data_IF_087229886398
#
_entry.id   IF_087229886398
#
_cell.length_a   1.000
_cell.length_b   1.000
_cell.length_c   1.000
_cell.angle_alpha   90.00
_cell.angle_beta   90.00
_cell.angle_gamma   90.00
#
_symmetry.space_group_name_H-M   'P 1'
#
loop_
_entity.id
_entity.type
_entity.pdbx_description
1 polymer ?
#
# COMPACT_ATOMS: atom_id res chain seq x y z
N UNK A 1 -36.64 43.20 18.15
CA UNK A 1 -35.43 42.48 18.43
C UNK A 1 -36.05 40.94 18.54
N UNK A 2 -37.14 40.47 19.36
CA UNK A 2 -36.93 39.11 19.55
C UNK A 2 -37.73 38.41 18.72
N UNK A 3 -38.71 39.32 17.75
CA UNK A 3 -39.36 38.44 17.07
C UNK A 3 -38.68 38.58 15.63
N UNK A 4 -37.69 38.77 15.21
CA UNK A 4 -36.64 38.69 13.90
C UNK A 4 -35.69 37.71 14.42
N UNK A 5 -35.13 37.69 15.57
CA UNK A 5 -34.30 36.44 16.31
C UNK A 5 -35.34 35.08 15.98
N UNK A 6 -36.78 35.24 16.18
CA UNK A 6 -37.24 33.93 15.95
C UNK A 6 -37.81 34.08 14.47
N UNK A 7 -37.61 34.77 13.58
CA UNK A 7 -38.11 34.42 12.13
C UNK A 7 -36.85 33.41 11.68
N UNK A 8 -35.32 34.24 12.03
CA UNK A 8 -34.09 34.05 11.82
C UNK A 8 -33.44 32.18 12.34
N UNK A 9 -33.87 32.11 13.54
CA UNK A 9 -33.93 30.58 14.00
C UNK A 9 -35.04 29.58 13.24
N UNK A 10 -36.30 29.97 12.77
CA UNK A 10 -36.91 29.35 12.07
C UNK A 10 -36.77 29.22 10.94
N UNK A 11 -35.96 30.01 10.03
CA UNK A 11 -35.48 29.89 8.79
C UNK A 11 -34.66 28.82 8.62
N UNK A 12 -33.40 28.94 9.79
CA UNK A 12 -32.08 27.84 9.97
C UNK A 12 -32.65 26.55 10.36
N UNK A 13 -33.71 26.14 11.03
CA UNK A 13 -33.99 24.92 11.39
C UNK A 13 -34.66 24.43 10.14
N UNK A 14 -35.51 25.14 8.96
CA UNK A 14 -36.12 25.20 8.11
C UNK A 14 -35.16 24.37 6.48
N UNK A 15 -34.45 25.10 7.11
CA UNK A 15 -32.88 24.90 5.91
C UNK A 15 -32.36 23.48 6.31
N UNK A 16 -32.23 23.32 7.60
CA UNK A 16 -31.42 22.38 8.37
C UNK A 16 -32.54 20.88 7.69
N UNK A 17 -33.69 20.93 7.94
CA UNK A 17 -34.45 19.99 7.45
C UNK A 17 -34.40 19.84 6.22
N UNK A 18 -33.99 20.71 5.64
CA UNK A 18 -34.49 20.28 3.97
C UNK A 18 -32.73 19.97 3.40
N UNK A 19 -31.74 20.30 4.74
CA UNK A 19 -30.70 19.98 3.97
C UNK A 19 -30.49 17.88 4.56
N UNK A 20 -31.18 17.78 5.90
CA UNK A 20 -31.55 16.60 6.37
C UNK A 20 -32.47 15.59 5.03
N UNK A 21 -33.43 16.24 4.42
CA UNK A 21 -34.48 15.69 3.27
C UNK A 21 -33.76 15.63 2.12
N UNK A 22 -32.78 15.95 1.87
CA UNK A 22 -31.59 15.85 0.51
C UNK A 22 -31.09 14.66 0.62
N UNK A 23 -30.22 15.14 1.93
CA UNK A 23 -29.42 13.76 2.36
C UNK A 23 -29.66 12.37 2.23
N UNK A 24 -31.14 12.73 2.71
CA UNK A 24 -31.95 10.98 2.74
C UNK A 24 -32.90 11.01 1.58
N UNK A 25 -32.65 11.65 0.40
CA UNK A 25 -33.57 11.54 -0.37
C UNK A 25 -32.19 10.78 -1.25
N UNK A 26 -31.04 11.43 -1.18
CA UNK A 26 -29.90 11.30 -1.93
C UNK A 26 -29.47 9.82 -1.59
N UNK A 27 -29.33 9.56 -0.70
CA UNK A 27 -29.03 7.69 0.48
C UNK A 27 -29.93 6.82 -0.35
N UNK A 28 -31.34 7.16 -0.38
CA UNK A 28 -32.78 6.58 -1.09
C UNK A 28 -32.43 5.90 -2.52
N UNK A 29 -31.75 6.90 -3.73
CA UNK A 29 -31.59 6.93 -4.92
C UNK A 29 -30.04 7.03 -5.15
N UNK A 30 -29.01 7.04 -4.58
CA UNK A 30 -27.56 6.62 -4.67
C UNK A 30 -27.75 5.19 -4.66
N UNK A 31 -27.56 4.38 -6.13
CA UNK A 31 -27.00 3.52 -6.10
C UNK A 31 -25.24 3.33 -6.57
N UNK A 32 -24.49 2.83 -5.59
CA UNK A 32 -23.04 2.60 -6.08
C UNK A 32 -22.51 1.20 -6.95
N UNK A 33 -23.81 0.47 -6.74
CA UNK A 33 -23.52 -0.92 -7.20
C UNK A 33 -23.63 -0.78 -9.04
N UNK A 34 -24.27 0.14 -9.54
CA UNK A 34 -24.53 1.11 -11.07
C UNK A 34 -22.80 1.40 -11.20
N UNK A 35 -22.12 1.70 -10.50
CA UNK A 35 -20.69 2.13 -10.99
C UNK A 35 -19.49 0.88 -10.98
N UNK A 36 -20.32 -0.26 -10.62
CA UNK A 36 -19.59 -1.21 -10.78
C UNK A 36 -18.85 -1.37 -12.21
N UNK A 37 -19.25 -1.62 -13.12
CA UNK A 37 -19.53 -1.55 -14.58
C UNK A 37 -18.28 -0.25 -15.14
N UNK A 38 -18.12 0.46 -15.00
CA UNK A 38 -18.00 1.56 -15.17
C UNK A 38 -15.97 1.19 -14.81
N UNK A 39 -15.83 0.67 -13.00
CA UNK A 39 -15.11 1.07 -12.67
C UNK A 39 -14.23 -0.48 -13.38
N UNK A 40 -15.08 -1.56 -13.48
CA UNK A 40 -14.52 -2.75 -14.28
C UNK A 40 -13.55 -2.61 -15.55
N UNK A 41 -14.32 -1.71 -16.29
CA UNK A 41 -14.36 -1.13 -18.09
C UNK A 41 -12.69 -0.58 -17.78
N UNK A 42 -12.82 0.83 -16.78
CA UNK A 42 -11.27 1.72 -16.37
C UNK A 42 -10.56 1.03 -16.46
N UNK A 43 -10.36 -0.16 -15.09
CA UNK A 43 -9.39 -0.99 -15.18
C UNK A 43 -8.74 -2.23 -15.95
N UNK A 44 -9.88 -2.39 -17.01
CA UNK A 44 -8.93 -3.16 -17.99
C UNK A 44 -8.71 -2.51 -19.61
N UNK A 45 -9.43 -1.52 -19.60
CA UNK A 45 -8.54 -0.17 -20.39
C UNK A 45 -7.28 0.01 -20.00
N UNK A 46 -7.16 0.51 -19.19
CA UNK A 46 -5.62 1.04 -18.68
C UNK A 46 -4.39 -0.02 -18.27
N UNK A 47 -4.84 -1.34 -17.40
CA UNK A 47 -4.07 -2.31 -17.23
C UNK A 47 -4.28 -3.78 -17.66
N UNK A 48 -5.32 -3.59 -19.07
CA UNK A 48 -5.59 -5.17 -19.53
C UNK A 48 -5.72 -6.29 -18.41
N UNK A 49 -6.46 -5.68 -17.20
CA UNK A 49 -6.60 -6.72 -16.02
C UNK A 49 -8.33 -6.71 -15.83
N UNK A 50 -8.94 -7.77 -15.72
CA UNK A 50 -10.28 -7.68 -15.57
C UNK A 50 -10.30 -7.75 -13.73
N UNK A 51 -10.51 -6.57 -13.16
CA UNK A 51 -11.68 -6.68 -12.12
C UNK A 51 -12.89 -6.49 -12.17
N UNK A 52 -13.10 -8.04 -10.90
CA UNK A 52 -14.28 -8.35 -10.74
C UNK A 52 -14.89 -7.96 -9.57
N UNK A 53 -15.76 -7.63 -9.56
CA UNK A 53 -16.64 -6.63 -7.83
C UNK A 53 -18.21 -7.88 -7.79
N UNK A 54 -18.12 -8.68 -6.95
CA UNK A 54 -19.15 -10.12 -7.18
C UNK A 54 -20.16 -9.46 -6.16
N UNK A 55 -19.62 -9.10 -4.68
CA UNK A 55 -19.70 -8.66 -3.52
C UNK A 55 -20.63 -6.79 -4.01
N UNK A 56 -21.44 -6.42 -3.04
CA UNK A 56 -22.44 -5.30 -2.95
C UNK A 56 -21.21 -4.05 -2.57
N UNK A 57 -21.42 -3.13 -3.07
CA UNK A 57 -20.81 -1.95 -2.49
C UNK A 57 -21.68 -0.70 -1.51
N UNK A 58 -21.66 -0.97 -0.62
CA UNK A 58 -22.43 -0.26 0.59
C UNK A 58 -22.08 0.98 0.90
N UNK A 59 -22.72 1.53 1.00
CA UNK A 59 -22.30 3.06 1.75
C UNK A 59 -22.78 3.46 2.61
N UNK A 60 -21.91 3.52 3.49
CA UNK A 60 -22.46 4.11 4.41
C UNK A 60 -22.10 5.98 5.10
N UNK A 61 -22.87 6.90 5.62
CA UNK A 61 -22.85 8.12 5.65
C UNK A 61 -22.75 8.70 6.98
N UNK A 62 -23.25 8.19 7.93
CA UNK A 62 -23.23 8.46 9.55
C UNK A 62 -22.53 7.68 10.15
N UNK A 63 -21.66 8.16 11.43
CA UNK A 63 -20.75 9.21 11.59
C UNK A 63 -19.62 9.45 10.69
N UNK A 64 -18.97 8.86 9.65
CA UNK A 64 -18.42 9.02 8.80
C UNK A 64 -18.52 8.25 7.44
N UNK A 65 -17.95 8.90 6.06
CA UNK A 65 -18.59 8.58 4.81
C UNK A 65 -17.55 7.42 4.59
N UNK A 66 -18.45 6.01 4.67
CA UNK A 66 -17.42 4.38 4.96
C UNK A 66 -18.01 4.10 3.42
N UNK A 67 -17.51 3.56 2.73
CA UNK A 67 -17.19 2.36 1.68
C UNK A 67 -16.93 1.10 1.91
N UNK A 68 -17.83 0.15 1.44
CA UNK A 68 -17.68 -1.20 1.94
C UNK A 68 -17.61 -2.15 0.82
N UNK A 69 -16.61 -2.72 0.24
CA UNK A 69 -16.77 -3.65 -1.06
C UNK A 69 -16.19 -5.34 -0.79
N UNK A 70 -17.15 -6.03 -0.88
CA UNK A 70 -17.12 -7.60 -0.80
C UNK A 70 -17.15 -8.54 -1.96
N UNK A 71 -15.80 -9.39 -1.87
CA UNK A 71 -15.42 -9.63 -3.25
C UNK A 71 -14.68 -9.16 -4.23
N UNK A 72 -13.54 -8.72 -4.21
CA UNK A 72 -12.92 -7.93 -5.42
C UNK A 72 -11.84 -8.86 -5.42
N UNK A 73 -11.68 -9.20 -7.13
CA UNK A 73 -10.39 -9.37 -7.30
C UNK A 73 -10.09 -9.37 -8.98
N UNK A 74 -8.43 -9.22 -8.58
CA UNK A 74 -7.95 -8.31 -10.16
C UNK A 74 -6.75 -9.38 -10.77
N UNK A 75 -7.12 -9.70 -12.16
CA UNK A 75 -6.68 -10.62 -12.85
C UNK A 75 -5.04 -10.34 -13.39
N UNK A 76 -4.26 -11.31 -13.51
CA UNK A 76 -3.09 -10.91 -14.23
C UNK A 76 -3.15 -10.38 -15.17
N UNK A 77 -2.36 -9.69 -15.98
CA UNK A 77 -2.46 -9.03 -17.23
C UNK A 77 -2.91 -9.81 -18.54
N UNK A 78 -4.08 -9.44 -19.43
CA UNK A 78 -4.52 -10.75 -20.91
C UNK A 78 -4.51 -11.91 -20.06
N UNK A 79 -5.30 -12.47 -18.82
CA UNK A 79 -5.55 -13.57 -18.31
C UNK A 79 -6.42 -13.66 -17.47
N UNK A 80 -7.36 -14.42 -17.11
CA UNK A 80 -8.40 -14.95 -16.10
C UNK A 80 -7.97 -15.61 -15.01
N UNK A 81 -6.32 -15.73 -14.89
CA UNK A 81 -5.72 -15.79 -13.53
C UNK A 81 -5.59 -14.36 -12.43
N UNK A 82 -5.83 -14.96 -11.31
CA UNK A 82 -6.26 -14.28 -10.51
C UNK A 82 -4.89 -13.62 -9.86
N UNK A 83 -4.49 -12.50 -9.76
CA UNK A 83 -3.42 -12.04 -9.27
C UNK A 83 -3.41 -11.12 -7.43
N UNK A 84 -4.66 -10.79 -7.77
CA UNK A 84 -4.85 -10.33 -6.40
C UNK A 84 -6.77 -10.78 -6.18
N UNK A 85 -6.88 -10.85 -4.33
CA UNK A 85 -8.09 -10.84 -4.22
C UNK A 85 -8.38 -10.40 -2.32
N UNK A 86 -9.37 -9.77 -2.17
CA UNK A 86 -9.77 -9.31 -0.78
C UNK A 86 -11.20 -9.53 -0.76
N UNK A 87 -11.87 -10.35 0.47
CA UNK A 87 -12.78 -10.65 0.82
C UNK A 87 -13.40 -9.33 1.38
N UNK A 88 -12.86 -8.80 2.30
CA UNK A 88 -13.93 -7.73 2.84
C UNK A 88 -13.25 -5.79 2.35
N UNK A 89 -13.11 -5.11 1.77
CA UNK A 89 -12.71 -3.85 1.69
C UNK A 89 -13.24 -2.72 2.49
N UNK A 90 -13.14 -1.80 3.29
CA UNK A 90 -13.53 -1.10 4.25
C UNK A 90 -12.55 0.01 3.92
N UNK A 91 -13.43 1.41 3.34
CA UNK A 91 -12.58 2.74 3.44
C UNK A 91 -13.43 4.18 4.03
N UNK A 92 -13.38 4.29 4.83
CA UNK A 92 -13.35 5.40 6.04
C UNK A 92 -12.86 6.96 5.38
N UNK A 93 -13.87 7.93 4.67
CA UNK A 93 -13.47 9.37 4.83
C UNK A 93 -13.70 10.47 5.48
N UNK A 94 -13.29 11.15 6.50
CA UNK A 94 -13.45 12.22 7.15
C UNK A 94 -14.69 13.32 6.21
N UNK A 95 -15.83 13.71 6.36
CA UNK A 95 -16.90 14.52 6.03
C UNK A 95 -16.11 15.73 6.01
N UNK A 96 -15.76 16.32 7.31
CA UNK A 96 -15.46 17.32 7.29
C UNK A 96 -14.59 18.26 6.66
N UNK A 97 -13.55 17.55 6.56
CA UNK A 97 -12.26 18.08 5.64
C UNK A 97 -12.50 18.20 4.33
N UNK A 98 -13.36 16.86 3.95
CA UNK A 98 -14.40 17.70 1.98
C UNK A 98 -14.56 18.84 1.96
N UNK A 99 -15.15 19.46 3.38
CA UNK A 99 -15.88 20.83 2.64
C UNK A 99 -14.92 22.51 2.76
N UNK A 100 -13.55 21.59 3.57
CA UNK A 100 -12.41 22.51 3.13
C UNK A 100 -11.68 21.92 1.58
N UNK A 101 -11.86 21.28 1.07
CA UNK A 101 -11.14 20.70 -0.23
C UNK A 101 -9.80 19.69 -0.02
N UNK A 102 -10.12 19.02 1.15
CA UNK A 102 -9.38 18.25 1.61
C UNK A 102 -9.62 16.68 1.54
N UNK A 103 -8.97 15.57 1.18
CA UNK A 103 -9.34 14.88 1.20
C UNK A 103 -8.74 13.52 2.19
N UNK A 104 -9.28 13.22 3.59
CA UNK A 104 -8.67 12.66 4.61
C UNK A 104 -9.39 11.20 4.90
N UNK A 105 -8.22 10.28 3.99
CA UNK A 105 -8.92 8.68 4.08
C UNK A 105 -9.06 8.32 5.67
N UNK A 106 -9.90 8.43 6.20
CA UNK A 106 -9.50 8.32 7.81
C UNK A 106 -8.78 6.39 8.45
N UNK A 107 -9.93 5.85 7.54
CA UNK A 107 -8.98 4.40 7.66
C UNK A 107 -9.77 3.59 6.47
N UNK A 108 -8.38 2.98 6.13
CA UNK A 108 -8.77 1.53 4.83
C UNK A 108 -8.20 0.30 5.77
N UNK A 109 -9.40 -0.74 5.80
CA UNK A 109 -9.18 -2.18 6.47
C UNK A 109 -9.52 -3.12 4.88
N UNK A 110 -8.66 -3.77 5.19
CA UNK A 110 -8.74 -5.09 4.35
C UNK A 110 -8.62 -6.58 5.21
N UNK A 111 -9.78 -7.26 4.80
CA UNK A 111 -9.96 -8.74 5.25
C UNK A 111 -9.57 -9.78 3.75
N UNK A 112 -8.99 -10.57 4.30
CA UNK A 112 -8.55 -11.52 3.77
C UNK A 112 -8.08 -11.38 2.44
N UNK A 113 -6.81 -10.55 2.03
CA UNK A 113 -6.46 -9.85 0.78
C UNK A 113 -5.01 -11.08 0.72
N UNK A 114 -5.34 -11.38 -0.44
CA UNK A 114 -4.20 -12.67 -0.79
C UNK A 114 -3.28 -11.82 -2.35
N UNK A 115 -2.28 -12.18 -2.63
CA UNK A 115 -1.88 -11.39 -3.56
C UNK A 115 -0.89 -12.69 -4.26
N UNK A 116 -0.62 -12.96 -5.60
CA UNK A 116 0.46 -14.14 -5.72
C UNK A 116 1.33 -13.48 -6.69
N UNK A 117 2.24 -12.70 -6.21
CA UNK A 117 3.50 -12.69 -6.85
C UNK A 117 4.32 -13.57 -7.81
N UNK A 118 4.40 -13.73 -9.24
CA UNK A 118 5.50 -14.45 -10.26
C UNK A 118 6.46 -13.48 -10.51
N UNK A 119 7.67 -14.54 -10.74
CA UNK A 119 8.53 -14.04 -11.17
C UNK A 119 8.86 -15.20 -11.91
N UNK A 120 8.74 -14.88 -13.82
CA UNK A 120 8.63 -15.79 -15.16
C UNK A 120 10.29 -16.05 -14.69
N UNK A 121 10.95 -17.25 -15.48
CA UNK A 121 12.16 -17.62 -15.25
C UNK A 121 13.02 -16.72 -16.63
N UNK A 122 12.75 -15.63 -17.15
CA UNK A 122 13.35 -14.20 -18.19
C UNK A 122 13.42 -13.21 -16.48
N UNK A 123 12.80 -13.54 -15.38
CA UNK A 123 13.12 -12.28 -14.49
C UNK A 123 12.10 -11.51 -14.44
N UNK A 124 10.95 -11.08 -15.23
CA UNK A 124 9.55 -10.51 -15.11
C UNK A 124 8.93 -10.82 -14.05
N UNK A 125 8.25 -9.51 -13.42
CA UNK A 125 7.23 -9.89 -12.54
C UNK A 125 5.88 -9.51 -13.08
N UNK A 126 4.72 -10.21 -12.51
CA UNK A 126 3.68 -10.22 -12.94
C UNK A 126 3.06 -9.26 -12.82
N UNK A 127 3.58 -7.91 -11.91
CA UNK A 127 3.04 -6.73 -11.63
C UNK A 127 3.61 -5.26 -11.91
N UNK A 128 4.77 -5.68 -12.76
CA UNK A 128 5.54 -4.68 -13.49
C UNK A 128 4.56 -3.62 -14.19
N UNK A 129 3.70 -3.91 -14.94
CA UNK A 129 2.89 -2.97 -15.49
C UNK A 129 1.58 -1.89 -14.37
N UNK A 130 1.64 -2.25 -13.09
CA UNK A 130 1.09 -1.38 -11.97
C UNK A 130 2.00 -0.32 -11.55
N UNK A 131 3.16 -1.10 -11.54
CA UNK A 131 4.40 -0.16 -10.80
C UNK A 131 4.93 1.00 -12.31
N UNK A 132 4.47 0.64 -13.37
CA UNK A 132 5.05 1.32 -14.71
C UNK A 132 3.91 2.78 -14.84
N UNK A 133 2.50 2.10 -14.18
CA UNK A 133 1.60 3.04 -14.69
C UNK A 133 1.22 3.88 -13.43
N UNK A 134 1.74 3.45 -11.84
CA UNK A 134 1.30 4.47 -11.19
C UNK A 134 2.56 5.45 -10.99
N UNK A 135 3.97 5.71 -12.29
CA UNK A 135 4.93 6.59 -12.43
C UNK A 135 4.26 7.67 -13.72
N UNK A 136 3.02 7.95 -13.53
CA UNK A 136 2.53 8.88 -14.15
C UNK A 136 1.91 9.89 -13.68
N UNK A 137 2.66 11.04 -13.63
CA UNK A 137 1.46 12.43 -12.52
C UNK A 137 0.28 12.69 -13.24
N UNK A 138 -0.10 11.90 -14.47
CA UNK A 138 -1.50 11.88 -15.12
C UNK A 138 -2.16 10.86 -13.74
N UNK A 139 -2.24 9.85 -13.02
CA UNK A 139 -3.04 8.99 -12.43
C UNK A 139 -4.09 10.17 -11.57
N UNK A 140 -3.13 11.22 -10.64
CA UNK A 140 -3.54 11.80 -9.88
C UNK A 140 -4.64 12.62 -10.30
N UNK A 141 -4.35 13.52 -11.64
CA UNK A 141 -5.22 14.56 -11.86
C UNK A 141 -6.38 13.68 -12.66
N UNK A 142 -6.23 12.49 -13.06
CA UNK A 142 -7.50 11.45 -13.67
C UNK A 142 -8.36 11.16 -12.40
N UNK A 143 -8.02 10.83 -11.31
CA UNK A 143 -9.00 10.35 -10.16
C UNK A 143 -9.38 11.70 -9.67
N UNK A 144 -8.80 12.91 -9.72
CA UNK A 144 -9.74 14.21 -9.51
C UNK A 144 -10.88 14.59 -10.84
N UNK A 145 -10.37 14.11 -11.90
CA UNK A 145 -11.70 14.50 -12.81
C UNK A 145 -12.51 12.98 -13.02
N UNK A 146 -12.39 11.86 -12.21
CA UNK A 146 -13.70 11.29 -12.27
C UNK A 146 -14.64 11.46 -11.06
N UNK A 147 -14.24 12.27 -10.22
CA UNK A 147 -14.93 13.21 -8.69
C UNK A 147 -15.46 14.27 -9.20
N UNK A 148 -14.95 14.69 -10.19
CA UNK A 148 -15.60 15.52 -10.65
C UNK A 148 -16.88 15.50 -11.05
N UNK A 149 -18.38 17.02 -10.66
CA UNK A 149 -19.67 16.21 -11.45
C UNK A 149 -19.90 17.26 -12.84
N UNK A 150 -19.92 16.67 -13.91
CA UNK A 150 -19.97 16.75 -15.08
C UNK A 150 -20.44 18.38 -15.34
N UNK A 151 -19.22 19.30 -15.52
CA UNK A 151 -19.78 20.16 -15.74
C UNK A 151 -20.79 20.84 -17.61
N UNK A 152 -22.03 20.92 -17.33
CA UNK A 152 -22.51 21.25 -18.74
C UNK A 152 -21.65 22.52 -19.61
N UNK A 153 -21.40 22.55 -20.60
CA UNK A 153 -20.69 23.53 -21.11
C UNK A 153 -22.12 24.67 -21.85
N UNK A 154 -22.01 25.84 -21.09
CA UNK A 154 -22.82 27.03 -21.71
C UNK A 154 -21.13 27.46 -22.68
N UNK A 155 -21.68 27.59 -23.90
CA UNK A 155 -21.08 28.12 -24.79
C UNK A 155 -21.04 29.46 -24.89
N UNK A 156 -19.90 30.35 -24.81
CA UNK A 156 -19.30 31.06 -26.10
C UNK A 156 -18.50 31.63 -26.23
N UNK A 157 -18.51 31.87 -27.65
CA UNK A 157 -17.37 31.68 -28.86
C UNK A 157 -15.73 32.56 -28.41
N UNK A 158 -15.12 31.98 -29.32
CA UNK A 158 -13.75 32.53 -29.40
C UNK A 158 -13.41 33.82 -29.21
N UNK A 159 -11.85 34.01 -28.69
CA UNK A 159 -11.32 35.30 -29.32
C UNK A 159 -9.98 35.02 -28.93
N UNK A 160 -8.98 34.75 -29.99
CA UNK A 160 -7.34 34.68 -30.19
C UNK A 160 -6.75 35.68 -29.29
N UNK A 161 -6.03 35.68 -28.59
CA UNK A 161 -4.73 36.39 -28.66
C UNK A 161 -3.63 36.20 -27.39
N UNK A 162 -2.60 35.91 -28.03
CA UNK A 162 -1.13 35.32 -27.35
C UNK A 162 -1.10 36.91 -26.60
N UNK A 163 -0.36 36.38 -25.60
CA UNK A 163 0.93 37.35 -24.81
C UNK A 163 0.74 36.52 -23.83
N UNK A 164 2.77 36.38 -23.75
CA UNK A 164 3.36 35.90 -22.57
C UNK A 164 3.24 37.19 -21.16
N UNK A 165 2.70 36.11 -20.49
CA UNK A 165 2.83 37.15 -18.99
C UNK A 165 3.53 35.89 -18.00
N UNK A 166 4.42 36.01 -17.74
CA UNK A 166 5.53 35.36 -16.84
C UNK A 166 5.00 36.01 -15.10
N UNK A 167 4.60 34.75 -13.93
CA UNK A 167 3.84 35.25 -12.90
C UNK A 167 2.68 35.04 -12.66
N UNK A 168 2.48 33.80 -12.31
CA UNK A 168 0.77 33.63 -11.95
C UNK A 168 1.35 32.40 -10.97
N UNK A 169 1.34 32.24 -9.56
CA UNK A 169 1.61 31.28 -8.84
C UNK A 169 0.77 30.00 -9.49
N UNK A 170 1.22 28.92 -9.50
CA UNK A 170 0.57 27.69 -9.94
C UNK A 170 -0.38 27.41 -8.20
N UNK A 171 -1.52 27.86 -8.10
CA UNK A 171 -2.33 27.26 -7.53
C UNK A 171 -2.68 25.75 -7.99
N UNK A 172 -1.68 25.29 -8.01
CA UNK A 172 -2.36 23.93 -7.58
C UNK A 172 -2.62 23.52 -6.50
N UNK A 173 -3.81 23.15 -6.58
CA UNK A 173 -4.66 22.61 -5.16
C UNK A 173 -3.92 21.51 -5.18
N UNK A 174 -2.96 21.13 -4.31
CA UNK A 174 -2.47 19.86 -3.54
C UNK A 174 -3.21 19.30 -3.08
N UNK A 175 -4.07 18.13 -3.64
CA UNK A 175 -5.07 17.41 -2.89
C UNK A 175 -4.09 16.42 -1.51
N UNK A 176 -4.12 16.76 -0.58
CA UNK A 176 -3.24 16.72 0.29
C UNK A 176 -4.01 15.32 0.79
N UNK A 177 -3.25 13.99 0.19
CA UNK A 177 -4.14 12.82 1.10
C UNK A 177 -3.39 12.21 1.93
N UNK A 178 -4.45 12.47 3.29
CA UNK A 178 -4.12 11.92 4.42
C UNK A 178 -4.83 10.72 4.82
N UNK A 179 -3.83 9.76 5.30
CA UNK A 179 -4.70 8.05 5.57
C UNK A 179 -4.06 7.91 6.53
N UNK A 180 -5.44 7.94 7.86
CA UNK A 180 -4.74 7.88 8.70
C UNK A 180 -4.70 6.34 9.25
N UNK A 181 -4.75 5.27 8.51
CA UNK A 181 -4.41 4.31 8.76
C UNK A 181 -4.19 2.89 7.77
N UNK A 182 -3.64 1.96 7.59
CA UNK A 182 -3.84 0.72 6.74
C UNK A 182 -4.04 -0.21 7.86
N UNK A 183 -4.81 -1.42 7.81
CA UNK A 183 -4.85 -2.23 8.50
C UNK A 183 -5.56 -3.41 7.67
N UNK A 184 -4.63 -4.10 7.12
CA UNK A 184 -4.44 -5.86 7.10
C UNK A 184 -4.73 -6.86 7.11
N UNK A 185 -5.99 -7.88 7.43
CA UNK A 185 -6.35 -8.83 8.68
C UNK A 185 -6.49 -10.12 7.95
N UNK A 186 -5.86 -10.85 8.30
CA UNK A 186 -5.96 -12.54 7.60
C UNK A 186 -5.33 -12.74 6.53
N UNK A 187 -4.56 -11.94 5.93
CA UNK A 187 -3.73 -11.72 4.31
C UNK A 187 -3.14 -12.21 4.40
N UNK A 188 -2.68 -12.87 3.00
CA UNK A 188 -2.21 -13.48 2.87
C UNK A 188 -0.99 -13.40 1.50
N UNK A 189 0.24 -13.61 1.23
CA UNK A 189 1.37 -12.77 0.21
C UNK A 189 2.14 -14.75 0.05
N UNK A 190 1.64 -15.18 -1.70
CA UNK A 190 2.22 -16.02 -2.41
C UNK A 190 3.36 -15.30 -3.26
N UNK A 191 4.38 -15.92 -3.00
CA UNK A 191 5.77 -15.67 -3.99
C UNK A 191 6.11 -16.90 -4.80
N UNK A 192 5.90 -16.90 -6.31
CA UNK A 192 6.69 -17.90 -6.88
C UNK A 192 7.51 -17.47 -7.57
N UNK A 193 9.22 -18.32 -7.85
CA UNK A 193 10.09 -17.48 -8.88
C UNK A 193 10.44 -18.78 -9.77
N UNK A 194 9.89 -19.09 -10.85
CA UNK A 194 10.27 -19.83 -11.97
C UNK A 194 11.71 -19.60 -12.20
N UNK A 195 12.63 -18.49 -11.89
CA UNK A 195 13.88 -18.01 -12.52
C UNK A 195 15.08 -19.19 -11.05
N UNK A 196 14.35 -19.12 -9.88
CA UNK A 196 15.72 -19.55 -8.77
C UNK A 196 14.66 -20.55 -8.28
N UNK A 197 13.69 -20.86 -8.56
CA UNK A 197 12.78 -21.68 -8.11
C UNK A 197 12.14 -22.12 -6.09
N UNK A 198 12.10 -20.63 -5.83
CA UNK A 198 11.25 -20.11 -5.08
C UNK A 198 9.56 -20.48 -5.02
N UNK A 199 9.37 -21.09 -3.76
CA UNK A 199 7.74 -21.01 -3.79
C UNK A 199 7.43 -21.02 -2.19
N UNK A 200 7.16 -19.59 -1.72
CA UNK A 200 7.25 -18.96 -0.30
C UNK A 200 5.58 -18.30 -0.67
N UNK A 201 5.35 -18.21 0.83
CA UNK A 201 4.02 -17.74 1.11
C UNK A 201 4.32 -17.37 2.78
N UNK A 202 3.62 -16.31 3.31
CA UNK A 202 3.26 -15.44 4.22
C UNK A 202 1.62 -15.47 4.33
N UNK A 203 1.22 -16.18 5.56
CA UNK A 203 0.29 -16.55 5.35
C UNK A 203 -0.65 -16.05 7.36
N UNK A 204 -1.57 -15.71 7.45
CA UNK A 204 -1.88 -15.13 8.42
C UNK A 204 -1.52 -13.46 8.56
N UNK A 205 -1.57 -12.85 7.75
CA UNK A 205 -0.76 -11.40 7.66
C UNK A 205 -1.76 -10.40 8.49
N UNK A 206 -1.15 -9.91 9.61
CA UNK A 206 -1.71 -8.85 10.29
C UNK A 206 -0.68 -7.51 9.79
N UNK A 207 -0.66 -6.96 9.07
CA UNK A 207 -0.28 -5.63 8.93
C UNK A 207 -1.34 -4.36 9.72
N UNK A 208 -0.37 -3.45 10.15
CA UNK A 208 -0.97 -1.95 10.78
C UNK A 208 -0.09 -0.96 10.47
N UNK A 209 -0.24 -0.14 10.15
CA UNK A 209 0.15 0.95 10.12
C UNK A 209 -0.20 2.14 10.88
N UNK A 210 0.50 3.28 11.47
CA UNK A 210 0.47 4.50 11.55
C UNK A 210 -0.57 5.33 10.71
N UNK A 211 -0.42 6.65 11.26
CA UNK A 211 -0.88 7.80 10.06
C UNK A 211 0.13 8.01 8.37
N UNK A 212 -0.15 7.57 7.60
CA UNK A 212 0.47 7.48 6.27
C UNK A 212 0.67 8.98 6.04
N UNK A 213 1.06 9.86 5.83
CA UNK A 213 1.50 10.75 5.56
C UNK A 213 2.61 10.88 4.38
N UNK A 214 2.83 11.59 3.49
CA UNK A 214 3.70 11.34 2.29
C UNK A 214 4.87 12.60 2.91
N UNK A 215 6.27 11.74 2.41
CA UNK A 215 6.93 12.66 2.91
C UNK A 215 7.47 12.57 4.75
N UNK A 216 6.94 12.03 5.43
CA UNK A 216 6.90 11.53 6.76
C UNK A 216 6.90 10.21 7.20
N UNK A 217 7.56 9.61 8.33
CA UNK A 217 7.94 8.76 8.84
C UNK A 217 6.80 7.75 9.56
N UNK A 218 5.95 7.06 9.23
CA UNK A 218 5.08 6.42 10.48
C UNK A 218 5.39 4.94 10.45
N UNK A 219 4.68 5.00 11.93
CA UNK A 219 5.41 3.27 12.22
C UNK A 219 4.20 1.82 11.08
N UNK A 220 5.24 1.15 11.23
CA UNK A 220 4.25 -0.21 10.52
C UNK A 220 5.16 -1.79 10.84
N UNK A 221 3.71 -2.05 11.27
CA UNK A 221 3.95 -3.50 12.17
C UNK A 221 3.44 -4.70 11.38
N UNK A 222 4.28 -5.67 11.33
CA UNK A 222 3.88 -7.03 10.74
C UNK A 222 4.11 -8.16 11.69
N UNK A 223 3.20 -9.28 11.13
CA UNK A 223 2.86 -10.50 11.63
C UNK A 223 2.57 -11.50 10.68
N UNK A 224 2.84 -12.51 10.77
CA UNK A 224 2.53 -13.66 10.13
C UNK A 224 3.42 -15.18 10.16
N UNK A 225 3.20 -16.02 9.25
CA UNK A 225 3.92 -16.78 9.37
C UNK A 225 4.51 -17.46 8.01
N UNK A 226 5.71 -17.63 7.79
CA UNK A 226 6.28 -17.86 6.44
C UNK A 226 5.92 -19.53 6.67
N UNK A 227 5.68 -19.74 5.15
CA UNK A 227 5.66 -21.00 4.85
C UNK A 227 6.40 -21.73 3.59
N UNK A 228 7.10 -22.27 2.89
CA UNK A 228 7.45 -22.77 1.42
C UNK A 228 7.28 -24.29 1.43
N UNK A 229 7.79 -24.48 0.27
CA UNK A 229 8.10 -26.02 -0.10
C UNK A 229 9.62 -26.19 -0.65
N UNK A 230 10.16 -24.57 -1.43
CA UNK A 230 11.33 -24.79 -1.98
C UNK A 230 11.75 -23.16 -1.34
N UNK A 231 12.43 -22.70 -0.21
CA UNK A 231 13.58 -24.12 0.39
C UNK A 231 12.13 -24.41 1.33
N UNK A 232 12.07 -25.66 2.04
CA UNK A 232 11.16 -25.95 3.11
C UNK A 232 11.32 -25.03 4.23
N UNK A 233 10.17 -24.43 4.37
CA UNK A 233 9.96 -23.59 5.13
C UNK A 233 8.70 -23.32 6.06
N UNK A 234 9.02 -23.36 7.52
CA UNK A 234 7.91 -23.07 8.34
C UNK A 234 8.75 -22.33 9.76
N UNK A 235 8.32 -20.73 9.48
CA UNK A 235 8.98 -20.12 10.85
C UNK A 235 7.78 -18.53 11.03
N UNK A 236 7.63 -18.56 12.25
CA UNK A 236 6.62 -17.35 12.36
C UNK A 236 7.92 -16.16 12.34
N UNK A 237 7.29 -14.73 12.02
CA UNK A 237 7.65 -13.74 11.36
C UNK A 237 6.95 -12.70 11.86
N UNK A 238 7.87 -11.63 12.89
CA UNK A 238 7.28 -10.19 13.09
C UNK A 238 8.03 -8.82 12.91
N UNK A 239 7.24 -8.13 12.02
CA UNK A 239 8.24 -7.00 11.80
C UNK A 239 7.94 -5.71 12.41
N UNK A 240 9.12 -4.21 12.95
CA UNK A 240 8.70 -3.17 12.98
C UNK A 240 9.45 -2.52 12.43
N UNK A 241 8.73 -1.12 11.52
CA UNK A 241 10.08 -0.18 10.95
C UNK A 241 9.22 0.87 11.30
N UNK A 242 9.76 2.24 11.28
CA UNK A 242 9.00 3.49 10.92
C UNK A 242 9.51 3.72 9.20
N UNK A 243 8.48 3.42 8.46
CA UNK A 243 8.43 4.06 7.13
C UNK A 243 8.87 5.45 6.43
N UNK A 244 8.73 5.78 5.39
CA UNK A 244 8.77 6.96 5.06
C UNK A 244 8.65 7.08 3.87
N UNK A 245 8.06 7.38 2.75
CA UNK A 245 7.40 7.11 1.33
C UNK A 245 7.53 8.68 0.99
N UNK A 246 8.51 9.04 -0.33
CA UNK A 246 8.38 9.94 -0.93
C UNK A 246 8.26 10.06 -2.08
N UNK A 247 6.74 10.21 -3.04
CA UNK A 247 6.44 9.66 -4.33
C UNK A 247 7.05 10.59 -5.18
N UNK A 248 7.53 11.64 -4.96
CA UNK A 248 8.00 12.94 -5.93
C UNK A 248 9.29 12.68 -5.83
N UNK A 249 10.22 12.48 -5.10
CA UNK A 249 11.34 12.17 -5.19
C UNK A 249 11.72 10.76 -5.74
N UNK A 250 10.89 10.07 -4.97
CA UNK A 250 10.77 8.63 -5.23
C UNK A 250 11.64 7.81 -4.39
N UNK A 251 11.55 7.98 -3.32
CA UNK A 251 12.36 7.89 -2.48
C UNK A 251 11.92 7.07 -1.54
N UNK A 252 12.39 5.83 -0.64
CA UNK A 252 11.63 5.13 0.48
C UNK A 252 12.60 4.31 1.06
N UNK A 253 12.03 4.90 2.91
CA UNK A 253 13.10 4.24 3.48
C UNK A 253 12.31 3.66 4.70
N UNK A 254 13.04 2.89 4.83
CA UNK A 254 12.58 2.19 6.71
C UNK A 254 13.70 2.50 7.85
N UNK A 255 13.34 3.27 8.64
CA UNK A 255 13.88 3.32 9.75
C UNK A 255 13.52 2.26 11.29
N UNK A 256 14.91 2.16 12.15
CA UNK A 256 14.45 1.41 13.31
C UNK A 256 13.54 -0.10 12.67
N UNK A 257 14.13 -0.69 11.83
CA UNK A 257 13.42 -1.99 11.78
C UNK A 257 14.21 -3.11 12.23
N UNK A 258 13.09 -3.37 12.72
CA UNK A 258 13.56 -4.33 13.86
C UNK A 258 12.73 -6.49 13.29
N UNK A 259 12.78 -7.16 12.62
CA UNK A 259 12.15 -8.14 12.26
C UNK A 259 12.88 -9.42 13.14
N UNK A 260 12.25 -10.35 13.27
CA UNK A 260 12.27 -10.96 14.34
C UNK A 260 11.43 -12.66 13.73
N UNK A 261 12.43 -13.36 13.46
CA UNK A 261 11.91 -14.91 13.20
C UNK A 261 12.33 -16.08 14.23
N UNK A 262 11.51 -17.08 14.10
CA UNK A 262 11.34 -18.10 14.56
C UNK A 262 10.90 -19.39 14.04
N UNK A 263 11.79 -20.62 13.48
CA UNK A 263 11.26 -21.45 12.97
C UNK A 263 12.60 -21.96 11.95
N UNK A 264 11.82 -22.91 10.86
CA UNK A 264 12.57 -23.61 9.98
C UNK A 264 12.67 -22.65 8.69
N UNK A 265 13.87 -22.30 7.95
CA UNK A 265 14.08 -21.91 6.58
C UNK A 265 15.76 -23.06 6.02
N UNK A 266 15.30 -24.15 5.48
CA UNK A 266 15.80 -25.24 5.18
C UNK A 266 17.16 -24.76 4.69
N UNK A 267 18.43 -25.06 5.02
CA UNK A 267 18.73 -26.08 6.21
C UNK A 267 18.69 -25.38 7.16
N UNK A 268 18.28 -23.74 7.80
CA UNK A 268 18.53 -23.59 8.80
C UNK A 268 16.82 -23.59 9.70
N UNK A 269 17.56 -24.13 11.00
CA UNK A 269 16.25 -24.29 12.46
C UNK A 269 16.88 -23.19 13.06
N UNK A 270 15.81 -21.96 12.82
CA UNK A 270 16.61 -20.55 13.77
C UNK A 270 15.46 -21.25 15.18
N UNK A 271 15.79 -20.97 16.56
CA UNK A 271 15.43 -20.52 17.93
C UNK A 271 14.94 -19.23 17.81
N UNK A 272 16.08 -18.46 17.52
CA UNK A 272 15.91 -17.06 17.09
C UNK A 272 16.57 -16.49 15.92
N UNK A 273 15.87 -15.41 15.41
CA UNK A 273 16.41 -15.09 14.28
C UNK A 273 16.26 -13.67 14.44
N UNK A 274 16.89 -12.42 14.60
CA UNK A 274 16.77 -11.10 14.22
C UNK A 274 17.44 -9.88 13.51
N UNK A 275 16.81 -9.29 12.61
CA UNK A 275 17.44 -8.28 12.10
C UNK A 275 17.17 -6.95 12.31
N UNK A 276 17.71 -5.77 12.65
CA UNK A 276 17.80 -4.86 13.03
C UNK A 276 18.64 -3.88 11.92
N UNK A 277 18.19 -2.71 11.68
CA UNK A 277 19.12 -1.44 10.87
C UNK A 277 18.02 -0.37 10.32
N UNK A 278 18.47 -0.12 8.76
CA UNK A 278 17.80 0.80 8.00
C UNK A 278 18.29 0.64 6.83
N UNK A 279 17.22 0.97 5.80
CA UNK A 279 17.36 0.77 4.33
C UNK A 279 16.59 2.15 3.80
N UNK A 280 17.17 2.51 2.74
CA UNK A 280 16.58 3.41 2.03
C UNK A 280 16.99 2.94 0.57
N UNK A 281 15.89 3.06 0.01
CA UNK A 281 16.01 3.11 -1.36
C UNK A 281 15.82 4.28 -2.48
N UNK A 282 16.33 4.13 -3.46
CA UNK A 282 15.81 5.52 -4.76
C UNK A 282 15.66 4.38 -5.78
N UNK A 283 14.60 5.24 -6.26
CA UNK A 283 14.11 4.55 -7.33
C UNK A 283 14.68 5.34 -8.77
N UNK A 284 15.24 6.77 -8.48
CA UNK A 284 15.65 7.40 -9.62
C UNK A 284 17.15 6.87 -9.68
N UNK A 285 18.02 6.43 -8.94
CA UNK A 285 19.35 6.10 -9.28
C UNK A 285 19.19 4.84 -9.24
N UNK A 286 17.61 3.53 -8.57
CA UNK A 286 18.20 2.34 -8.61
C UNK A 286 19.19 1.96 -6.96
N UNK A 287 19.62 2.67 -6.57
CA UNK A 287 20.11 2.12 -5.32
C UNK A 287 19.78 2.02 -3.94
N UNK A 288 20.40 1.13 -3.28
CA UNK A 288 20.30 0.46 -1.87
C UNK A 288 21.06 0.45 -1.30
N UNK A 289 20.69 1.66 0.15
CA UNK A 289 21.59 1.93 1.53
C UNK A 289 21.02 1.48 2.61
N UNK A 290 21.85 0.60 2.90
CA UNK A 290 21.29 0.30 4.32
C UNK A 290 22.44 0.59 5.70
N UNK A 291 22.34 0.81 6.76
CA UNK A 291 23.14 1.38 7.50
C UNK A 291 22.56 0.59 8.88
N UNK A 292 23.91 0.40 9.87
CA UNK A 292 23.68 0.22 10.90
C UNK A 292 22.60 -1.54 10.89
N UNK A 293 23.39 -2.25 9.63
CA UNK A 293 22.15 -3.76 9.76
C UNK A 293 23.01 -4.61 10.80
N UNK A 294 22.27 -5.18 11.63
CA UNK A 294 22.83 -5.93 12.75
C UNK A 294 21.38 -7.41 12.30
N UNK A 295 22.30 -8.47 12.37
CA UNK A 295 21.75 -9.53 12.33
C UNK A 295 22.25 -10.82 13.08
N UNK A 296 21.20 -11.02 13.87
CA UNK A 296 21.94 -12.26 14.97
C UNK A 296 20.72 -13.41 14.74
N UNK A 297 21.25 -14.67 15.19
CA UNK A 297 20.89 -16.04 14.62
C UNK A 297 20.73 -17.03 15.65
N UNK A 298 20.29 -17.46 16.48
CA UNK A 298 20.66 -18.82 17.17
C UNK A 298 19.69 -19.57 16.92
N UNK A 299 20.05 -20.83 16.70
CA UNK A 299 19.54 -22.44 16.10
C UNK A 299 20.89 -23.76 16.11
N UNK A 300 20.15 -24.37 14.65
CA UNK A 300 21.15 -25.43 14.41
C UNK A 300 21.18 -25.45 12.99
N UNK A 301 21.66 -26.34 12.09
CA UNK A 301 21.62 -26.61 10.70
C UNK A 301 21.09 -28.12 10.73
N UNK A 302 20.44 -28.16 10.01
CA UNK A 302 20.12 -29.44 9.43
C UNK A 302 20.40 -29.90 7.92
N UNK A 303 21.29 -31.41 8.47
CA UNK A 303 21.55 -31.59 6.53
C UNK A 303 22.52 -32.93 6.61
N UNK A 304 23.73 -32.99 5.67
CA UNK A 304 24.63 -33.97 5.88
C UNK A 304 25.97 -33.55 6.62
N UNK A 305 25.56 -32.61 6.69
CA UNK A 305 26.82 -32.04 8.02
C UNK A 305 26.04 -31.14 9.10
N UNK A 306 25.22 -32.02 9.95
CA UNK A 306 24.54 -31.26 11.16
C UNK A 306 25.32 -30.42 11.61
N UNK A 307 24.71 -28.93 12.08
CA UNK A 307 25.69 -28.32 13.59
C UNK A 307 24.20 -28.23 14.57
N UNK A 308 24.17 -28.71 15.62
CA UNK A 308 23.86 -29.01 16.67
C UNK A 308 23.57 -27.50 17.27
N UNK A 309 24.21 -26.22 17.41
CA UNK A 309 24.39 -25.67 18.40
C UNK A 309 25.19 -24.39 16.75
N UNK A 310 24.47 -23.90 16.66
CA UNK A 310 24.56 -22.28 15.98
C UNK A 310 24.51 -21.33 16.74
N UNK A 311 25.28 -20.12 16.72
CA UNK A 311 25.37 -18.55 16.96
C UNK A 311 25.84 -17.93 15.73
N UNK A 312 25.41 -17.09 14.97
CA UNK A 312 25.51 -16.16 14.23
C UNK A 312 25.50 -14.49 14.13
N UNK A 313 26.39 -13.77 13.93
CA UNK A 313 26.30 -12.49 14.50
C UNK A 313 26.56 -11.80 12.87
N UNK A 314 26.37 -10.94 12.18
CA UNK A 314 26.86 -10.32 11.24
C UNK A 314 26.42 -8.73 11.34
N UNK A 315 27.17 -8.09 11.54
CA UNK A 315 27.09 -6.40 11.29
C UNK A 315 27.59 -5.99 10.46
N UNK A 316 26.85 -4.94 9.68
CA UNK A 316 27.22 -4.37 8.11
C UNK A 316 26.86 -2.80 8.53
N UNK A 317 27.84 -1.44 9.51
CA UNK A 317 27.68 -0.20 9.47
C UNK A 317 27.34 0.21 8.31
N UNK A 318 27.29 0.13 6.88
CA UNK A 318 27.04 0.99 6.11
C UNK A 318 27.14 -0.37 4.55
N UNK A 319 25.90 -0.86 3.54
CA UNK A 319 26.16 -1.18 2.93
C UNK A 319 25.44 -1.02 1.34
N UNK A 320 25.79 -0.67 0.55
CA UNK A 320 24.98 -0.06 -0.82
C UNK A 320 25.43 -0.75 -1.92
N UNK A 321 24.18 -0.94 -2.58
CA UNK A 321 23.92 -2.12 -3.46
C UNK A 321 23.51 -1.22 -4.66
N UNK A 322 24.31 -0.87 -5.58
CA UNK A 322 23.95 0.12 -6.94
C UNK A 322 23.86 -1.50 -8.44
N UNK A 323 22.92 -1.51 -8.93
CA UNK A 323 22.71 -2.68 -9.44
C UNK A 323 22.83 -1.89 -11.32
N UNK A 324 22.69 -0.82 -11.02
CA UNK A 324 23.24 -0.06 -12.39
C UNK A 324 24.36 -0.22 -12.90
N UNK A 325 25.50 -0.22 -11.92
CA UNK A 325 26.52 -0.42 -12.10
C UNK A 325 27.38 -1.83 -11.63
N UNK A 326 26.57 -2.72 -11.28
CA UNK A 326 26.64 -4.14 -10.48
C UNK A 326 27.73 -4.06 -9.24
N UNK A 327 27.54 -2.54 -8.52
CA UNK A 327 28.47 -2.78 -7.60
C UNK A 327 27.92 -2.87 -6.32
N UNK A 328 28.77 -3.62 -5.73
CA UNK A 328 28.14 -3.98 -4.16
C UNK A 328 29.27 -3.46 -3.14
N UNK A 329 29.11 -2.49 -2.43
CA UNK A 329 30.30 -1.84 -1.70
C UNK A 329 29.42 -2.20 0.20
N UNK A 330 30.59 -3.43 0.83
CA UNK A 330 29.89 -3.25 1.73
C UNK A 330 31.19 -2.67 2.91
N UNK A 331 30.92 -2.00 3.89
CA UNK A 331 32.26 -1.03 5.01
C UNK A 331 32.02 -1.94 6.04
N UNK A 332 33.25 -2.46 6.45
CA UNK A 332 33.62 -2.77 7.92
C UNK A 332 32.69 -4.17 8.56
N UNK A 333 32.43 -5.10 7.34
CA UNK A 333 31.37 -6.43 7.74
C UNK A 333 32.27 -7.15 8.95
N UNK A 334 31.38 -7.60 9.75
CA UNK A 334 31.85 -8.31 10.92
C UNK A 334 31.54 -9.60 11.13
N UNK A 335 31.53 -11.06 10.69
CA UNK A 335 30.74 -12.17 10.84
C UNK A 335 31.29 -13.20 11.99
N UNK A 336 30.78 -12.17 13.44
CA UNK A 336 31.80 -13.53 14.69
C UNK A 336 30.71 -14.52 14.41
N UNK A 337 30.73 -16.36 14.28
CA UNK A 337 30.22 -17.21 14.51
C UNK A 337 30.89 -18.30 15.38
N UNK A 338 29.97 -18.92 16.01
CA UNK A 338 30.41 -19.99 16.51
C UNK A 338 29.57 -21.46 16.70
N UNK A 339 29.97 -22.71 16.47
CA UNK A 339 28.94 -23.76 16.03
C UNK A 339 29.96 -25.50 17.09
N UNK A 340 29.01 -25.72 17.25
CA UNK A 340 29.61 -27.15 17.79
C UNK A 340 28.84 -28.33 16.73
N UNK A 341 29.42 -29.34 16.64
CA UNK A 341 29.28 -30.19 15.07
C UNK A 341 29.38 -31.68 16.47
N UNK A 342 28.45 -32.04 16.32
CA UNK A 342 28.42 -33.33 16.74
C UNK A 342 29.67 -34.53 16.45
#
# INVERSE_FOLDING_TARGET
MKVWIKRVLIGLVAIFFLVLLGIAVFLLTFDPNSYKARVQDEVYQRYQRTLNIEGDIALSVFPRLGLTVNKISLSEPNSDTVFASIDHARIAVAIWPLVFNRLVVDHVALDGFKAWLKRSSEGQFNFEDLLRASGSDQAVAQAAEILAPPAKPLGIAEAQASEVVSGVPDERTDLQIDIAGLELRNSELHYFDAKDGYDIRIVGVQLNTGRITFDQPFDVSLNGRLQGSLPATDAQIQGQAAVRIDPVKREYSAQRINVRMVGAVHPFQAESAALRGNLAYSAFSQQLNAANLDFEMQGRIAGQTPVESLSLELTAPRLRIDPSRRELQVQDLAIPGSGEMP
#
